data_IF_527578618491
#
_entry.id   IF_527578618491
#
_cell.length_a   1.000
_cell.length_b   1.000
_cell.length_c   1.000
_cell.angle_alpha   90.00
_cell.angle_beta   90.00
_cell.angle_gamma   90.00
#
_symmetry.space_group_name_H-M   'P 1'
#
loop_
_entity.id
_entity.type
_entity.pdbx_description
1 polymer ?
#
# COMPACT_ATOMS: atom_id res chain seq x y z
N UNK A 1 12.93 -34.50 -26.60
CA UNK A 1 14.20 -34.73 -25.71
C UNK A 1 14.27 -34.84 -24.60
N UNK A 2 15.24 -35.73 -23.74
CA UNK A 2 15.11 -36.37 -22.50
C UNK A 2 14.93 -34.51 -21.73
N UNK A 3 14.72 -34.36 -20.97
CA UNK A 3 15.23 -33.01 -19.89
C UNK A 3 16.23 -33.23 -19.34
N UNK A 4 17.32 -33.01 -19.57
CA UNK A 4 18.32 -33.13 -19.11
C UNK A 4 18.22 -31.78 -17.82
N UNK A 5 19.07 -31.98 -16.30
CA UNK A 5 18.84 -31.35 -15.20
C UNK A 5 19.76 -30.34 -15.95
N UNK A 6 19.58 -28.92 -15.57
CA UNK A 6 20.61 -27.63 -15.74
C UNK A 6 21.38 -27.80 -14.40
N UNK A 7 23.03 -27.75 -14.98
CA UNK A 7 24.14 -27.68 -14.24
C UNK A 7 23.91 -26.13 -13.65
N UNK A 8 24.96 -25.85 -12.61
CA UNK A 8 25.46 -24.87 -11.93
C UNK A 8 24.59 -24.08 -11.32
N UNK A 9 22.83 -24.41 -11.23
CA UNK A 9 22.03 -24.35 -10.13
C UNK A 9 22.47 -24.31 -8.54
N UNK A 10 22.28 -23.25 -8.06
CA UNK A 10 22.99 -23.74 -6.56
C UNK A 10 21.44 -23.67 -5.53
N UNK A 11 21.25 -24.55 -5.15
CA UNK A 11 20.62 -25.15 -4.07
C UNK A 11 19.66 -24.39 -3.22
N UNK A 12 20.85 -23.28 -2.60
CA UNK A 12 20.67 -22.38 -1.23
C UNK A 12 19.74 -21.10 -2.17
N UNK A 13 19.97 -20.53 -3.59
CA UNK A 13 19.43 -19.76 -4.12
C UNK A 13 18.51 -20.41 -4.99
N UNK A 14 17.72 -21.43 -4.89
CA UNK A 14 16.88 -22.36 -5.17
C UNK A 14 16.16 -21.68 -3.97
N UNK A 15 16.03 -22.44 -2.59
CA UNK A 15 15.61 -22.10 -1.45
C UNK A 15 15.27 -20.73 -1.46
N UNK A 16 16.28 -19.74 -1.33
CA UNK A 16 16.22 -18.41 -1.09
C UNK A 16 15.07 -17.86 -1.86
N UNK A 17 15.31 -18.21 -3.46
CA UNK A 17 14.19 -17.92 -4.51
C UNK A 17 12.26 -17.93 -3.77
N UNK A 18 12.36 -19.01 -3.37
CA UNK A 18 11.40 -19.45 -2.71
C UNK A 18 10.68 -19.04 -1.31
N UNK A 19 11.70 -19.01 -0.40
CA UNK A 19 11.21 -18.51 1.22
C UNK A 19 11.10 -16.77 0.42
N UNK A 20 11.56 -16.61 -0.19
CA UNK A 20 11.56 -15.07 -0.43
C UNK A 20 10.07 -14.23 -1.32
N UNK A 21 9.22 -15.12 -1.82
CA UNK A 21 7.91 -15.25 -1.93
C UNK A 21 7.15 -16.08 -1.03
N UNK A 22 7.51 -16.54 0.16
CA UNK A 22 6.60 -17.21 0.97
C UNK A 22 6.28 -18.10 0.72
N UNK A 23 6.52 -18.63 -0.50
CA UNK A 23 6.00 -20.29 -0.64
C UNK A 23 6.46 -21.70 0.04
N UNK A 24 5.90 -22.59 0.42
CA UNK A 24 6.20 -23.86 0.99
C UNK A 24 6.71 -24.64 -0.34
N UNK A 25 7.37 -26.11 -0.14
CA UNK A 25 7.57 -26.84 -0.98
C UNK A 25 6.79 -27.17 -1.78
N UNK A 26 5.76 -27.63 -1.27
CA UNK A 26 4.15 -28.18 -1.66
C UNK A 26 3.54 -27.44 -2.32
N UNK A 27 3.28 -25.96 -2.12
CA UNK A 27 3.12 -24.98 -3.08
C UNK A 27 3.91 -24.76 -4.38
N UNK A 28 5.16 -24.97 -4.12
CA UNK A 28 6.08 -24.86 -5.73
C UNK A 28 5.37 -25.93 -6.37
N UNK A 29 5.68 -27.45 -5.88
CA UNK A 29 4.96 -28.36 -6.03
C UNK A 29 3.79 -28.28 -7.16
N UNK A 30 3.07 -27.82 -6.72
CA UNK A 30 1.61 -28.07 -6.86
C UNK A 30 1.61 -27.02 -8.53
N UNK A 31 2.08 -25.75 -8.31
CA UNK A 31 2.57 -24.41 -9.31
C UNK A 31 3.43 -25.50 -10.52
N UNK A 32 4.18 -26.18 -10.54
CA UNK A 32 5.10 -27.01 -11.34
C UNK A 32 4.39 -28.18 -11.86
N UNK A 33 3.26 -28.88 -10.87
CA UNK A 33 2.87 -29.89 -11.32
C UNK A 33 4.21 -31.07 -11.37
N UNK A 34 4.74 -31.29 -10.04
CA UNK A 34 5.88 -32.17 -10.10
C UNK A 34 5.71 -32.49 -8.15
N UNK A 35 6.38 -33.88 -7.80
CA UNK A 35 5.78 -33.94 -6.26
C UNK A 35 7.13 -33.25 -5.89
N UNK A 36 6.53 -32.98 -4.36
CA UNK A 36 6.80 -32.07 -3.30
C UNK A 36 8.36 -32.43 -2.77
N UNK A 37 8.15 -33.73 -3.33
CA UNK A 37 9.71 -34.76 -2.79
C UNK A 37 10.83 -34.21 -4.07
N UNK A 38 10.98 -33.66 -5.12
CA UNK A 38 11.52 -33.57 -6.28
C UNK A 38 11.62 -31.98 -5.89
N UNK A 39 11.01 -30.85 -5.76
CA UNK A 39 11.46 -29.91 -5.19
C UNK A 39 12.27 -29.77 -3.88
N UNK A 40 12.11 -30.33 -3.29
CA UNK A 40 13.03 -30.55 -1.59
C UNK A 40 14.38 -31.29 -2.44
N UNK A 41 14.27 -32.16 -2.99
CA UNK A 41 15.69 -32.62 -3.64
C UNK A 41 16.98 -32.04 -4.57
N UNK A 42 16.02 -30.85 -5.18
CA UNK A 42 16.62 -29.54 -5.61
C UNK A 42 17.23 -28.25 -4.64
N UNK A 43 16.44 -28.45 -3.54
CA UNK A 43 16.97 -27.52 -2.43
C UNK A 43 18.17 -28.10 -1.42
N UNK A 44 18.20 -29.43 -1.43
CA UNK A 44 18.92 -30.27 -0.86
C UNK A 44 20.61 -29.97 -1.90
N UNK A 45 20.32 -30.18 -3.35
CA UNK A 45 21.34 -30.21 -4.23
C UNK A 45 21.08 -31.79 -4.54
N UNK A 46 20.32 -32.49 -3.93
CA UNK A 46 20.98 -33.94 -4.83
C UNK A 46 19.73 -34.07 -5.99
N UNK A 47 19.56 -33.16 -6.82
CA UNK A 47 18.73 -32.88 -8.17
C UNK A 47 18.52 -31.64 -8.58
N UNK A 48 18.47 -31.11 -10.02
CA UNK A 48 18.05 -29.72 -10.68
C UNK A 48 17.30 -29.87 -11.50
N UNK A 49 16.36 -28.86 -10.97
CA UNK A 49 15.40 -28.38 -12.42
C UNK A 49 15.82 -28.65 -13.42
N UNK A 50 14.84 -29.01 -14.80
CA UNK A 50 15.33 -28.97 -15.92
C UNK A 50 14.83 -27.53 -16.33
N UNK A 51 15.68 -27.02 -18.06
CA UNK A 51 15.64 -25.97 -17.80
C UNK A 51 14.48 -25.21 -18.23
N UNK A 52 13.44 -25.66 -18.72
CA UNK A 52 12.23 -25.55 -18.57
C UNK A 52 11.39 -25.24 -17.41
N UNK A 53 11.87 -26.27 -16.15
CA UNK A 53 11.48 -26.53 -15.00
C UNK A 53 12.11 -25.26 -14.84
N UNK A 54 13.19 -24.25 -14.82
CA UNK A 54 13.94 -23.31 -14.38
C UNK A 54 13.56 -22.14 -14.93
N UNK A 55 13.33 -22.08 -16.17
CA UNK A 55 11.92 -21.05 -16.32
C UNK A 55 10.83 -20.53 -15.91
N UNK A 56 10.05 -21.44 -15.83
CA UNK A 56 8.73 -21.07 -14.79
C UNK A 56 9.02 -20.83 -13.72
N UNK A 57 10.15 -21.63 -12.92
CA UNK A 57 10.16 -20.90 -11.75
C UNK A 57 10.59 -19.93 -11.70
N UNK A 58 11.55 -19.34 -12.55
CA UNK A 58 12.17 -17.75 -12.65
C UNK A 58 10.69 -17.03 -13.39
N UNK A 59 10.14 -17.62 -14.10
CA UNK A 59 9.37 -16.18 -14.54
C UNK A 59 8.04 -16.07 -14.38
N UNK A 60 7.44 -17.16 -13.23
CA UNK A 60 6.06 -17.49 -13.43
C UNK A 60 6.13 -17.26 -11.76
N UNK A 61 6.87 -18.54 -11.32
CA UNK A 61 6.90 -18.43 -9.64
C UNK A 61 7.55 -17.57 -8.82
N UNK A 62 8.50 -17.35 -9.11
CA UNK A 62 9.39 -16.68 -7.44
C UNK A 62 9.58 -15.50 -8.43
N UNK A 63 9.38 -15.18 -10.02
CA UNK A 63 9.47 -13.82 -10.52
C UNK A 63 10.77 -13.13 -10.44
N UNK A 64 11.95 -13.65 -10.52
CA UNK A 64 12.84 -13.09 -10.69
C UNK A 64 13.88 -13.21 -12.00
N UNK A 65 14.97 -12.56 -12.20
CA UNK A 65 15.65 -12.88 -13.99
C UNK A 65 16.05 -14.37 -13.61
N UNK A 66 16.34 -15.02 -15.05
CA UNK A 66 16.56 -16.32 -14.78
C UNK A 66 18.07 -16.58 -14.32
N UNK A 67 18.96 -15.52 -14.91
CA UNK A 67 20.78 -15.53 -14.71
C UNK A 67 20.62 -15.36 -12.97
N UNK A 68 19.56 -15.06 -11.86
CA UNK A 68 19.55 -15.05 -10.43
C UNK A 68 20.61 -16.50 -10.27
N UNK A 69 19.48 -17.29 -10.76
CA UNK A 69 19.70 -19.06 -9.90
C UNK A 69 21.14 -19.78 -10.88
N UNK A 70 21.96 -18.96 -11.04
CA UNK A 70 23.47 -19.13 -11.84
C UNK A 70 24.28 -18.35 -11.14
N UNK A 71 23.78 -17.66 -9.68
CA UNK A 71 24.78 -16.89 -8.82
C UNK A 71 25.59 -18.02 -7.89
N UNK A 72 25.98 -17.56 -7.76
CA UNK A 72 26.99 -18.42 -6.38
C UNK A 72 26.31 -18.92 -4.58
N UNK A 73 25.95 -17.61 -4.99
CA UNK A 73 25.57 -17.78 -3.23
C UNK A 73 24.29 -17.27 -3.84
N UNK A 74 23.40 -17.24 -2.83
CA UNK A 74 22.11 -16.16 -2.61
C UNK A 74 22.07 -14.65 -2.72
N UNK A 75 21.61 -13.93 -2.91
CA UNK A 75 22.05 -12.06 -3.00
C UNK A 75 21.75 -11.42 -1.93
N UNK A 76 22.08 -10.79 -1.44
CA UNK A 76 21.71 -9.74 -0.12
C UNK A 76 20.53 -9.07 -0.64
N UNK A 77 19.38 -9.64 0.31
CA UNK A 77 18.20 -8.77 -0.02
C UNK A 77 16.89 -9.02 1.49
N UNK A 78 16.91 -7.44 1.62
CA UNK A 78 15.96 -7.24 3.22
C UNK A 78 14.53 -8.05 2.66
N UNK A 79 14.38 -9.03 3.10
CA UNK A 79 13.14 -9.89 3.38
C UNK A 79 12.09 -9.25 4.15
N UNK A 80 10.47 -9.42 3.62
CA UNK A 80 9.52 -8.16 4.61
C UNK A 80 9.41 -8.83 5.88
N UNK A 81 10.24 -10.22 6.63
CA UNK A 81 9.86 -10.29 7.93
C UNK A 81 10.81 -10.12 8.49
N UNK A 82 11.89 -9.16 7.83
CA UNK A 82 12.82 -8.29 8.65
C UNK A 82 12.52 -6.91 8.89
N UNK A 83 11.65 -6.55 7.83
CA UNK A 83 11.39 -5.05 7.31
C UNK A 83 9.68 -4.64 8.40
N UNK A 84 9.38 -5.69 8.46
CA UNK A 84 8.03 -5.38 9.41
C UNK A 84 7.80 -6.18 10.70
N UNK A 85 8.91 -6.01 11.43
CA UNK A 85 8.89 -6.57 13.05
C UNK A 85 7.80 -6.31 13.55
N UNK A 86 7.09 -4.92 13.61
CA UNK A 86 5.60 -4.63 14.07
C UNK A 86 4.82 -5.61 14.06
N UNK A 87 4.78 -6.21 12.53
CA UNK A 87 3.63 -7.60 12.32
C UNK A 87 3.92 -8.74 13.76
N UNK A 88 2.57 -9.70 13.89
CA UNK A 88 3.10 -10.65 14.21
C UNK A 88 3.66 -11.74 13.68
N UNK A 89 4.16 -12.46 14.14
CA UNK A 89 4.56 -13.17 13.24
C UNK A 89 3.63 -14.46 12.29
N UNK A 90 2.56 -14.65 13.19
CA UNK A 90 1.26 -15.50 12.59
C UNK A 90 1.06 -14.97 10.76
N UNK A 91 0.73 -13.60 11.37
CA UNK A 91 0.05 -12.57 10.10
C UNK A 91 0.94 -12.80 9.08
N UNK A 92 2.55 -12.46 9.18
CA UNK A 92 3.42 -12.78 8.65
C UNK A 92 3.92 -14.02 7.48
N UNK A 93 3.64 -15.30 8.15
CA UNK A 93 3.78 -16.67 7.70
C UNK A 93 2.18 -16.74 6.87
N UNK A 94 1.51 -15.98 7.27
CA UNK A 94 -0.08 -16.07 6.56
C UNK A 94 -0.18 -14.53 5.30
N UNK A 95 0.88 -14.14 5.13
CA UNK A 95 0.88 -13.41 3.86
C UNK A 95 0.65 -14.32 2.83
N UNK A 96 0.07 -14.08 1.74
CA UNK A 96 -0.11 -14.14 -0.31
C UNK A 96 1.37 -14.16 -0.77
N UNK A 97 1.64 -14.93 -1.74
CA UNK A 97 2.66 -14.67 -2.64
C UNK A 97 2.68 -13.70 -3.49
N UNK A 98 1.13 -12.89 -3.55
CA UNK A 98 1.17 -12.08 -4.04
C UNK A 98 1.60 -10.24 -3.27
N UNK A 99 0.96 -10.84 -1.65
CA UNK A 99 1.77 -9.59 -1.02
C UNK A 99 3.42 -9.78 -1.35
N UNK A 100 4.03 -10.96 -1.41
CA UNK A 100 5.91 -10.51 -1.19
C UNK A 100 5.68 -9.88 -2.58
N UNK A 101 4.83 -10.16 -3.46
CA UNK A 101 5.74 -9.09 -4.16
C UNK A 101 5.27 -8.04 -5.13
N UNK A 102 4.37 -7.20 -3.72
CA UNK A 102 4.15 -6.17 -4.02
C UNK A 102 5.21 -5.48 -3.32
N UNK A 103 5.32 -5.74 -2.05
CA UNK A 103 6.21 -5.59 -0.87
C UNK A 103 8.15 -5.37 -2.01
N UNK A 104 8.19 -6.33 -2.76
CA UNK A 104 9.36 -6.38 -3.69
C UNK A 104 9.41 -5.51 -4.01
N UNK A 105 8.20 -4.84 -5.63
CA UNK A 105 8.28 -3.84 -6.51
C UNK A 105 8.58 -2.32 -5.66
N UNK A 106 7.36 -2.29 -4.37
CA UNK A 106 8.14 -1.30 -3.22
C UNK A 106 9.50 -0.83 -3.16
N UNK A 107 10.11 -1.81 -2.79
CA UNK A 107 11.51 -1.52 -2.45
C UNK A 107 12.22 -1.76 -3.98
N UNK A 108 11.86 -2.37 -4.70
CA UNK A 108 12.38 -1.80 -6.54
C UNK A 108 12.25 -0.70 -6.66
N UNK A 109 10.62 0.28 -6.45
CA UNK A 109 10.41 1.82 -6.44
C UNK A 109 11.35 2.74 -5.50
N UNK A 110 11.87 1.69 -4.22
CA UNK A 110 12.88 3.19 -3.99
C UNK A 110 14.67 3.12 -4.11
N UNK A 111 14.56 2.14 -5.04
CA UNK A 111 16.06 1.98 -5.19
C UNK A 111 15.83 2.69 -6.97
N UNK A 112 15.01 2.79 -7.41
CA UNK A 112 14.56 3.34 -8.62
C UNK A 112 14.43 5.12 -8.10
N UNK A 113 13.91 5.24 -6.79
CA UNK A 113 13.76 6.72 -6.36
C UNK A 113 15.18 7.49 -6.36
N UNK A 114 15.90 6.48 -5.71
CA UNK A 114 17.29 7.00 -5.03
C UNK A 114 17.87 6.85 -6.50
N UNK A 115 18.26 6.23 -7.94
CA UNK A 115 18.71 6.44 -9.24
C UNK A 115 17.74 7.58 -9.59
N UNK A 116 16.80 8.29 -10.00
CA UNK A 116 16.24 8.64 -9.81
C UNK A 116 16.05 10.50 -9.84
N UNK A 117 16.32 10.25 -8.42
CA UNK A 117 16.39 11.35 -7.89
C UNK A 117 18.25 11.67 -7.47
N UNK A 118 19.17 11.21 -7.48
CA UNK A 118 20.57 11.06 -7.07
C UNK A 118 20.56 11.12 -5.29
N UNK A 119 19.98 10.20 -5.03
CA UNK A 119 20.03 9.80 -3.51
C UNK A 119 19.27 11.01 -2.86
N UNK A 120 18.75 11.92 -2.95
CA UNK A 120 18.43 13.40 -2.40
C UNK A 120 16.39 13.31 -2.57
N UNK A 121 15.92 13.66 -1.43
CA UNK A 121 14.35 13.91 -1.82
C UNK A 121 14.18 15.18 -2.33
N UNK A 122 12.86 15.39 -3.48
CA UNK A 122 13.18 16.45 -3.86
C UNK A 122 11.81 17.69 -3.70
N UNK A 123 11.27 16.89 -2.50
CA UNK A 123 10.61 17.67 -1.21
C UNK A 123 11.49 18.74 -0.56
N UNK A 124 10.78 20.35 -0.83
CA UNK A 124 11.52 21.28 0.00
C UNK A 124 11.09 21.02 2.00
N UNK A 125 10.12 20.08 2.31
CA UNK A 125 9.99 19.86 3.18
C UNK A 125 9.89 17.99 3.58
N UNK A 126 10.32 17.79 4.47
CA UNK A 126 10.16 16.40 4.38
C UNK A 126 9.54 16.01 5.82
N UNK A 127 7.89 15.73 5.93
CA UNK A 127 7.28 15.75 6.70
C UNK A 127 7.70 14.48 7.79
N UNK A 128 8.63 13.66 7.44
CA UNK A 128 8.89 12.19 8.60
C UNK A 128 9.84 12.88 9.39
N UNK A 129 10.47 14.01 8.80
CA UNK A 129 11.74 14.58 10.07
C UNK A 129 11.07 15.81 10.82
N UNK A 130 10.02 16.25 10.54
CA UNK A 130 9.61 17.71 11.11
C UNK A 130 8.66 17.50 12.18
N UNK A 131 7.38 16.69 11.67
CA UNK A 131 6.73 16.19 12.12
C UNK A 131 6.42 14.33 13.07
N UNK A 132 6.97 14.06 13.67
CA UNK A 132 7.08 12.48 14.33
C UNK A 132 5.84 12.90 15.08
N UNK A 133 5.65 11.33 15.27
CA UNK A 133 4.62 11.49 15.91
C UNK A 133 4.85 10.59 17.16
N UNK A 134 3.86 10.63 18.94
CA UNK A 134 4.19 10.40 19.96
C UNK A 134 2.96 9.58 20.53
N UNK A 135 3.14 8.22 21.02
CA UNK A 135 1.70 8.06 21.65
C UNK A 135 1.72 8.17 23.01
N UNK A 136 2.33 9.50 23.48
CA UNK A 136 2.28 10.08 24.89
C UNK A 136 1.10 10.98 24.41
N UNK A 137 1.60 11.79 23.58
CA UNK A 137 1.20 13.72 22.89
C UNK A 137 -0.68 13.72 22.33
N UNK A 138 -1.45 14.08 23.04
CA UNK A 138 -2.49 13.96 22.55
C UNK A 138 -2.48 13.90 20.51
N UNK A 139 -3.63 13.08 19.99
CA UNK A 139 -4.01 12.97 19.29
C UNK A 139 -4.48 13.95 18.04
N UNK A 140 -4.79 14.75 18.76
CA UNK A 140 -6.13 15.72 18.32
C UNK A 140 -4.15 17.29 18.06
N UNK A 141 -3.88 17.25 19.28
CA UNK A 141 -2.66 18.47 18.48
C UNK A 141 -1.79 17.75 17.21
N UNK A 142 -1.37 16.34 17.70
CA UNK A 142 -0.36 15.92 16.50
C UNK A 142 -0.90 15.29 15.25
N UNK A 143 -2.47 15.53 14.89
CA UNK A 143 -3.41 14.96 13.62
C UNK A 143 -3.53 16.76 13.00
N UNK A 144 -3.71 17.91 14.25
CA UNK A 144 -3.58 19.44 13.60
C UNK A 144 -2.35 19.48 12.72
N UNK A 145 -1.35 19.03 13.64
CA UNK A 145 0.50 19.17 13.10
C UNK A 145 0.73 19.06 11.73
N UNK A 146 -0.17 17.58 11.70
CA UNK A 146 0.19 16.68 10.11
C UNK A 146 -0.60 17.52 9.35
N UNK A 147 -1.67 17.66 9.72
CA UNK A 147 -2.94 18.33 8.59
C UNK A 147 -2.24 19.63 7.63
N UNK A 148 -1.52 20.57 8.93
CA UNK A 148 -1.05 21.99 8.97
C UNK A 148 0.25 21.52 7.70
N UNK A 149 0.58 20.72 8.06
CA UNK A 149 2.14 19.88 7.28
C UNK A 149 1.81 19.92 5.48
N UNK A 150 0.59 18.98 5.76
CA UNK A 150 0.09 18.98 4.38
C UNK A 150 -0.76 19.59 3.35
N UNK A 151 -0.98 21.17 4.21
CA UNK A 151 -1.92 22.29 3.52
C UNK A 151 -2.80 22.12 3.23
N UNK A 152 -3.95 20.83 3.95
CA UNK A 152 -5.23 21.00 3.26
C UNK A 152 -6.07 21.14 4.46
N UNK A 153 -7.11 22.67 4.49
CA UNK A 153 -7.79 22.78 5.01
C UNK A 153 -8.98 22.39 4.49
N UNK A 154 -9.93 22.27 5.81
CA UNK A 154 -11.64 22.03 5.75
C UNK A 154 -12.26 22.18 4.53
N UNK A 155 -12.38 23.51 4.07
CA UNK A 155 -12.86 23.97 3.13
C UNK A 155 -12.52 23.35 1.73
N UNK A 156 -11.12 23.37 1.48
CA UNK A 156 -10.92 22.92 0.51
C UNK A 156 -11.17 21.03 0.03
N UNK A 157 -11.02 20.40 1.26
CA UNK A 157 -11.85 19.18 1.29
C UNK A 157 -12.91 19.24 1.39
N UNK A 158 -13.95 19.82 1.71
CA UNK A 158 -15.57 20.20 1.35
C UNK A 158 -15.82 20.81 0.11
N UNK A 159 -14.83 21.03 -0.46
CA UNK A 159 -15.06 21.73 -1.91
C UNK A 159 -14.78 20.44 -3.45
N UNK A 160 -14.26 19.49 -2.71
CA UNK A 160 -13.98 18.61 -3.42
C UNK A 160 -15.34 17.57 -3.54
N UNK A 161 -15.53 17.85 -4.94
CA UNK A 161 -16.82 17.50 -5.64
C UNK A 161 -17.16 15.47 -5.47
N UNK A 162 -15.82 14.96 -5.68
CA UNK A 162 -15.76 13.38 -5.27
C UNK A 162 -14.53 12.53 -4.49
N UNK A 163 -14.99 11.54 -4.19
CA UNK A 163 -13.67 10.46 -3.50
C UNK A 163 -12.62 10.36 -4.16
N UNK A 164 -12.65 10.64 -5.79
CA UNK A 164 -11.52 10.29 -6.64
C UNK A 164 -10.26 11.65 -6.81
N UNK A 165 -11.20 12.68 -6.87
CA UNK A 165 -10.62 14.24 -6.48
C UNK A 165 -10.01 14.36 -5.15
N UNK A 166 -10.63 13.67 -4.35
CA UNK A 166 -10.01 13.88 -2.67
C UNK A 166 -9.12 12.97 -2.50
N UNK A 167 -9.00 11.61 -2.92
CA UNK A 167 -7.93 10.92 -2.96
C UNK A 167 -6.41 11.34 -3.99
N UNK A 168 -7.18 12.05 -4.39
CA UNK A 168 -6.10 12.10 -6.00
C UNK A 168 -5.26 13.48 -4.93
N UNK A 169 -6.34 14.52 -4.45
CA UNK A 169 -5.44 15.78 -3.92
C UNK A 169 -4.50 15.27 -2.49
N UNK A 170 -5.51 14.28 -1.43
CA UNK A 170 -4.44 13.83 -0.28
C UNK A 170 -3.19 13.03 -0.83
N UNK A 171 -2.85 12.27 -1.83
CA UNK A 171 -1.88 11.41 -2.61
C UNK A 171 -1.00 12.96 -2.55
N UNK A 172 -1.26 13.66 -3.81
CA UNK A 172 -0.58 14.74 -4.17
C UNK A 172 -0.16 15.75 -2.91
N UNK A 173 -0.90 15.85 -2.01
CA UNK A 173 -0.50 16.53 -0.15
C UNK A 173 1.09 15.88 0.11
N UNK A 174 0.61 14.37 0.52
CA UNK A 174 1.40 13.47 1.07
C UNK A 174 2.96 13.28 0.17
N UNK A 175 2.69 13.08 -1.43
CA UNK A 175 4.04 13.56 -2.46
C UNK A 175 4.64 14.81 -2.15
N UNK A 176 4.20 16.32 -1.79
CA UNK A 176 4.41 17.48 -1.92
C UNK A 176 5.68 17.29 -0.54
N UNK A 177 4.88 16.69 0.64
CA UNK A 177 5.55 16.04 1.79
C UNK A 177 6.91 15.41 1.75
N UNK A 178 7.21 14.83 0.94
CA UNK A 178 8.09 14.18 -0.01
C UNK A 178 8.04 12.67 0.40
N UNK A 179 6.62 12.45 1.05
CA UNK A 179 7.08 10.46 0.66
C UNK A 179 5.65 10.39 -0.36
N UNK A 180 6.24 9.12 -1.07
CA UNK A 180 5.78 9.11 -2.40
C UNK A 180 4.99 7.90 -2.45
N UNK A 181 3.65 8.12 -3.31
CA UNK A 181 2.33 6.85 -2.83
C UNK A 181 2.35 6.31 -4.44
N UNK A 182 2.60 4.86 -3.88
CA UNK A 182 2.03 4.21 -4.87
C UNK A 182 1.09 2.99 -4.81
N UNK A 183 0.20 2.81 -5.63
CA UNK A 183 -1.03 1.55 -5.57
C UNK A 183 -1.08 0.37 -6.57
N UNK A 184 -1.66 -0.12 -6.07
CA UNK A 184 -2.08 -1.84 -7.08
C UNK A 184 -3.02 -2.40 -6.30
N UNK A 185 -3.54 -3.27 -7.17
CA UNK A 185 -4.76 -4.35 -6.60
C UNK A 185 -3.84 -5.68 -6.10
N UNK A 186 -4.47 -6.01 -4.38
CA UNK A 186 -4.07 -6.88 -3.86
C UNK A 186 -4.51 -8.10 -3.99
N UNK A 187 -4.83 -9.41 -4.16
CA UNK A 187 -4.98 -10.74 -4.11
C UNK A 187 -6.03 -10.49 -2.94
N UNK A 188 -5.13 -10.56 -1.64
CA UNK A 188 -5.27 -10.34 -0.39
C UNK A 188 -6.33 -9.44 0.02
N UNK A 189 -7.33 -9.30 -0.11
CA UNK A 189 -8.32 -8.26 0.22
C UNK A 189 -8.47 -7.78 1.31
N UNK A 190 -7.98 -8.61 2.29
CA UNK A 190 -7.46 -7.80 4.13
C UNK A 190 -6.67 -6.99 4.24
N UNK A 191 -5.69 -6.98 3.14
CA UNK A 191 -4.02 -6.05 3.19
C UNK A 191 -4.95 -4.55 2.78
N UNK A 192 -5.20 -3.69 3.50
CA UNK A 192 -5.34 -2.05 3.07
C UNK A 192 -3.91 -1.21 2.31
N UNK A 193 -3.21 -1.49 2.75
CA UNK A 193 -1.78 -1.04 2.45
C UNK A 193 -0.59 -1.50 3.12
N UNK A 194 0.48 -0.78 2.47
CA UNK A 194 1.67 -1.25 3.50
C UNK A 194 2.92 -0.11 3.55
N UNK A 195 3.53 0.72 3.99
CA UNK A 195 4.84 1.71 4.08
C UNK A 195 6.07 1.23 4.88
N UNK A 196 6.62 1.65 3.60
CA UNK A 196 8.05 1.28 3.94
C UNK A 196 9.14 2.80 4.09
N UNK A 197 9.75 2.75 5.25
CA UNK A 197 10.88 4.21 5.76
C UNK A 197 12.02 3.70 4.79
N UNK A 198 12.54 4.87 4.50
CA UNK A 198 14.00 5.23 4.08
C UNK A 198 14.21 6.60 4.32
N UNK A 199 15.90 6.85 4.50
CA UNK A 199 16.28 7.93 5.12
C UNK A 199 15.78 9.19 4.05
N UNK A 200 15.65 8.92 2.87
CA UNK A 200 16.01 9.51 1.74
C UNK A 200 14.52 9.51 0.84
N UNK A 201 13.42 8.15 0.65
CA UNK A 201 12.39 8.14 0.44
C UNK A 201 11.45 6.78 0.80
N UNK A 202 11.13 7.50 1.96
CA UNK A 202 9.63 6.83 2.07
C UNK A 202 8.82 6.62 1.63
N UNK A 203 8.25 5.31 1.22
CA UNK A 203 6.98 5.29 0.56
C UNK A 203 5.54 4.75 1.12
N UNK A 204 4.35 5.14 0.38
CA UNK A 204 3.33 4.18 0.53
C UNK A 204 2.40 3.18 -0.51
N UNK A 205 2.35 2.33 0.20
CA UNK A 205 1.86 1.40 -1.21
C UNK A 205 -0.14 0.95 -0.73
N UNK A 206 -0.77 1.74 -1.42
CA UNK A 206 -2.50 1.49 -1.49
C UNK A 206 -2.83 0.30 -2.33
N UNK A 207 -3.27 -0.56 -1.53
CA UNK A 207 -4.32 -1.44 -2.28
C UNK A 207 -5.61 -0.56 -3.06
N UNK A 208 -5.65 -0.43 -4.28
CA UNK A 208 -6.48 -0.05 -5.36
C UNK A 208 -7.59 -0.79 -5.12
N UNK A 209 -7.43 -2.46 -4.47
CA UNK A 209 -9.31 -2.92 -4.81
C UNK A 209 -10.54 -2.61 -3.70
N UNK A 210 -10.11 -1.57 -2.82
CA UNK A 210 -10.90 -0.50 -2.18
C UNK A 210 -11.72 0.59 -2.60
N UNK A 211 -12.80 0.78 -1.98
CA UNK A 211 -13.14 2.40 -2.25
C UNK A 211 -12.39 3.46 -1.97
N UNK A 212 -12.20 4.54 -2.30
CA UNK A 212 -11.60 5.53 -3.12
C UNK A 212 -11.31 6.48 -1.39
N UNK A 213 -12.53 5.92 -0.62
CA UNK A 213 -12.57 6.49 0.69
C UNK A 213 -12.00 5.79 1.75
N UNK A 214 -11.93 4.61 1.63
CA UNK A 214 -11.10 3.45 2.12
C UNK A 214 -9.27 3.92 2.01
N UNK A 215 -9.62 4.23 0.82
CA UNK A 215 -7.50 4.22 0.40
C UNK A 215 -7.22 5.72 1.00
N UNK A 216 -8.19 6.73 0.87
CA UNK A 216 -7.81 7.44 1.47
C UNK A 216 -7.70 7.64 2.99
N UNK A 217 -8.17 7.08 3.88
CA UNK A 217 -8.22 6.09 4.99
C UNK A 217 -6.92 5.73 5.42
N UNK A 218 -6.68 4.94 4.77
CA UNK A 218 -5.36 3.71 4.44
C UNK A 218 -4.24 4.81 4.27
N UNK A 219 -4.50 5.38 3.29
CA UNK A 219 -3.42 6.56 3.08
C UNK A 219 -2.70 6.90 4.66
N UNK A 220 -3.93 7.88 4.93
CA UNK A 220 -3.49 8.68 6.50
C UNK A 220 -3.00 7.66 7.33
N UNK A 221 -3.49 6.51 7.50
CA UNK A 221 -2.70 5.40 8.77
C UNK A 221 -1.49 5.25 8.18
N UNK A 222 -1.00 4.60 7.15
CA UNK A 222 -0.18 4.36 6.78
C UNK A 222 1.17 5.65 6.89
N UNK A 223 0.79 6.67 6.69
CA UNK A 223 1.45 8.02 6.71
C UNK A 223 1.61 8.29 8.59
N UNK A 224 0.67 7.38 9.46
CA UNK A 224 0.75 7.26 11.00
C UNK A 224 2.07 6.69 11.21
N UNK A 225 2.04 5.89 10.47
CA UNK A 225 3.05 4.68 10.66
C UNK A 225 4.20 5.07 10.54
N UNK A 226 4.31 5.67 9.19
CA UNK A 226 5.90 6.81 8.16
C UNK A 226 6.30 7.27 9.76
N UNK A 227 5.32 8.64 10.14
CA UNK A 227 5.85 9.41 11.14
C UNK A 227 6.05 9.17 12.42
N UNK A 228 5.77 7.59 13.38
CA UNK A 228 5.99 7.03 13.99
C UNK A 228 7.28 6.28 14.13
N UNK A 229 7.81 6.26 12.72
CA UNK A 229 9.55 6.05 12.23
C UNK A 229 9.21 4.37 12.01
N UNK A 230 8.82 3.97 11.34
CA UNK A 230 8.25 2.64 11.31
C UNK A 230 7.57 1.92 9.77
N UNK A 231 7.97 1.44 9.52
CA UNK A 231 7.32 0.32 8.42
C UNK A 231 5.90 -0.85 9.07
N UNK A 232 4.84 -0.33 8.39
CA UNK A 232 3.41 -1.36 8.91
C UNK A 232 3.39 -1.89 7.48
N UNK A 233 2.40 -2.24 7.70
CA UNK A 233 1.42 -3.25 6.55
C UNK A 233 -0.01 -3.64 7.37
N UNK A 234 -0.27 -2.93 6.42
CA UNK A 234 -2.19 -3.00 7.50
C UNK A 234 -3.43 -3.52 7.10
N UNK A 235 -3.99 -4.42 8.23
CA UNK A 235 -5.48 -4.53 8.00
C UNK A 235 -6.35 -4.39 8.41
N UNK A 236 -7.44 -3.29 7.90
CA UNK A 236 -8.63 -2.58 8.07
C UNK A 236 -9.71 -3.24 9.06
N UNK A 237 -9.45 -4.68 9.43
CA UNK A 237 -10.16 -5.25 9.99
C UNK A 237 -10.19 -4.73 11.72
N UNK A 238 -11.22 -4.25 12.68
CA UNK A 238 -11.57 -4.38 13.93
C UNK A 238 -11.06 -5.70 14.65
N UNK A 239 -11.75 -6.37 14.02
CA UNK A 239 -11.47 -8.07 15.13
C UNK A 239 -10.26 -8.16 14.88
N UNK A 240 -9.50 -8.19 13.57
CA UNK A 240 -7.98 -8.25 13.60
C UNK A 240 -7.24 -7.43 15.00
N UNK A 241 -7.99 -5.98 14.69
CA UNK A 241 -6.67 -5.45 15.79
C UNK A 241 -7.26 -5.48 16.89
N UNK A 242 -8.41 -6.07 17.29
CA UNK A 242 -8.25 -6.43 19.13
C UNK A 242 -7.52 -8.06 19.69
N UNK A 243 -7.38 -8.48 18.25
CA UNK A 243 -6.41 -9.89 18.29
C UNK A 243 -4.88 -9.93 18.43
N UNK A 244 -4.82 -8.54 17.98
CA UNK A 244 -2.96 -7.93 17.64
C UNK A 244 -2.54 -7.85 19.56
N UNK A 245 -1.53 -8.61 19.96
CA UNK A 245 -0.64 -8.25 21.15
C UNK A 245 -0.61 -6.68 21.57
N UNK A 246 -0.85 -6.81 22.78
CA UNK A 246 -0.71 -5.60 23.59
C UNK A 246 -0.20 -4.24 22.75
N UNK A 247 0.91 -4.56 22.32
CA UNK A 247 1.78 -3.29 21.60
C UNK A 247 1.22 -3.13 20.39
N UNK A 248 1.53 -4.24 19.60
CA UNK A 248 0.80 -3.78 18.16
C UNK A 248 -0.11 -3.02 17.75
N UNK A 249 -1.68 -3.41 18.75
CA UNK A 249 -2.61 -3.14 19.34
C UNK A 249 -3.03 -1.73 19.68
N UNK A 250 -1.94 -1.01 20.18
CA UNK A 250 -1.56 0.38 20.80
C UNK A 250 -1.25 1.43 19.62
N UNK A 251 -0.68 0.76 18.93
CA UNK A 251 0.32 1.45 17.56
C UNK A 251 -1.00 1.36 16.91
N UNK A 252 -1.42 0.51 16.56
CA UNK A 252 -2.52 0.51 15.37
C UNK A 252 -3.86 1.04 15.99
N UNK A 253 -4.35 0.97 16.94
CA UNK A 253 -5.18 2.04 17.35
C UNK A 253 -5.03 3.53 17.39
N UNK A 254 -3.46 3.81 17.70
CA UNK A 254 -2.99 5.21 17.31
C UNK A 254 -3.44 6.15 16.24
N UNK A 255 -2.84 5.12 15.42
CA UNK A 255 -2.29 5.22 13.98
C UNK A 255 -3.71 5.69 13.30
N UNK A 256 -5.05 4.54 13.80
CA UNK A 256 -6.55 5.00 13.30
C UNK A 256 -6.99 6.36 13.84
N UNK A 257 -6.83 6.34 15.14
CA UNK A 257 -6.98 7.52 15.98
C UNK A 257 -6.62 8.87 15.36
N UNK A 258 -5.18 8.88 14.51
CA UNK A 258 -4.56 9.95 13.52
C UNK A 258 -5.24 10.35 12.81
N UNK A 259 -5.41 9.21 11.38
CA UNK A 259 -5.83 8.93 10.24
C UNK A 259 -7.69 9.58 10.42
N UNK A 260 -8.10 9.01 11.91
CA UNK A 260 -9.38 9.47 11.73
C UNK A 260 -9.85 11.29 12.15
N UNK A 261 -8.83 11.12 12.99
CA UNK A 261 -8.76 13.18 13.55
C UNK A 261 -7.91 13.85 12.19
N UNK A 262 -7.22 13.35 11.85
CA UNK A 262 -6.45 14.14 10.69
C UNK A 262 -7.55 14.35 9.05
N UNK A 263 -8.75 13.23 9.19
CA UNK A 263 -9.77 13.23 8.18
C UNK A 263 -10.95 14.59 8.58
N UNK A 264 -10.90 13.48 9.66
CA UNK A 264 -12.26 14.23 10.23
C UNK A 264 -11.98 14.77 11.89
N UNK A 265 -11.86 15.84 11.72
CA UNK A 265 -11.32 16.89 13.17
C UNK A 265 -12.73 16.76 14.15
N UNK A 266 -12.34 16.42 15.86
CA UNK A 266 -13.50 16.58 16.44
C UNK A 266 -14.11 17.60 16.75
N UNK A 267 -13.07 18.84 16.51
CA UNK A 267 -13.70 20.43 16.97
C UNK A 267 -14.57 20.83 16.19
N UNK A 268 -14.18 20.36 14.68
CA UNK A 268 -15.22 20.49 13.74
C UNK A 268 -16.51 19.50 13.47
N UNK A 269 -16.02 17.95 13.71
CA UNK A 269 -17.23 17.51 13.91
C UNK A 269 -17.92 17.32 15.15
N UNK A 270 -18.01 18.03 15.95
CA UNK A 270 -18.91 18.24 17.13
C UNK A 270 -19.71 19.40 16.77
N UNK A 271 -19.35 20.39 16.15
CA UNK A 271 -20.11 21.68 15.70
C UNK A 271 -20.97 21.56 14.73
N UNK A 272 -20.82 20.45 13.46
CA UNK A 272 -21.76 20.13 12.93
C UNK A 272 -22.44 19.33 13.43
N UNK A 273 -22.27 18.23 13.96
CA UNK A 273 -22.77 17.24 14.22
C UNK A 273 -23.80 17.77 16.07
N UNK A 274 -23.68 18.96 16.33
CA UNK A 274 -24.29 19.38 17.18
C UNK A 274 -26.28 19.49 16.69
N UNK A 275 -26.42 19.71 15.53
CA UNK A 275 -27.31 20.13 14.80
C UNK A 275 -28.24 18.53 15.13
N UNK A 276 -27.66 17.34 15.14
CA UNK A 276 -28.43 16.10 15.20
C UNK A 276 -28.92 16.15 16.72
N UNK A 277 -30.44 15.39 16.48
CA UNK A 277 -30.68 15.20 18.19
C UNK A 277 -29.68 14.00 18.71
N UNK A 278 -30.61 14.01 19.91
CA UNK A 278 -29.72 12.97 21.21
C UNK A 278 -29.74 11.82 20.77
N UNK A 279 -31.07 11.62 20.19
CA UNK A 279 -31.27 10.21 19.96
C UNK A 279 -30.37 9.91 18.02
N UNK A 280 -29.61 9.97 17.94
CA UNK A 280 -28.47 9.83 16.54
C UNK A 280 -29.37 8.70 16.12
N UNK A 281 -29.48 7.45 16.84
CA UNK A 281 -30.03 6.44 16.14
C UNK A 281 -30.96 6.36 15.35
N UNK A 282 -32.04 7.53 15.76
CA UNK A 282 -33.30 7.71 14.82
C UNK A 282 -33.09 8.56 13.70
N UNK A 283 -32.00 8.95 12.94
CA UNK A 283 -31.56 9.93 12.59
C UNK A 283 -31.71 9.58 11.30
N UNK A 284 -32.46 10.58 9.91
CA UNK A 284 -32.04 9.75 8.59
C UNK A 284 -30.64 9.28 8.06
N UNK A 285 -30.64 8.59 6.67
CA UNK A 285 -29.48 8.26 6.47
C UNK A 285 -28.57 9.68 5.55
N UNK A 286 -29.61 10.33 5.32
CA UNK A 286 -29.38 11.68 4.51
C UNK A 286 -28.46 12.44 5.33
N UNK A 287 -28.60 12.76 6.89
CA UNK A 287 -27.83 13.82 7.69
C UNK A 287 -26.34 13.03 8.24
N UNK A 288 -26.35 11.25 7.52
CA UNK A 288 -25.03 10.99 7.43
C UNK A 288 -24.27 10.98 6.72
N UNK A 289 -24.68 11.16 5.45
CA UNK A 289 -24.54 10.96 4.19
C UNK A 289 -23.76 12.57 3.97
N UNK A 290 -24.75 13.60 4.41
CA UNK A 290 -24.04 15.08 4.35
C UNK A 290 -23.08 15.30 5.29
N UNK A 291 -22.89 15.00 6.70
CA UNK A 291 -21.54 14.95 7.12
C UNK A 291 -20.13 13.80 6.50
N UNK A 292 -21.08 13.19 5.76
CA UNK A 292 -19.77 12.23 5.05
C UNK A 292 -19.31 12.90 3.80
N UNK A 293 -20.00 13.84 3.18
CA UNK A 293 -20.29 14.93 2.40
C UNK A 293 -19.05 15.94 2.55
N UNK A 294 -19.48 16.59 3.50
CA UNK A 294 -18.57 17.47 4.00
C UNK A 294 -17.24 16.68 4.47
N UNK A 295 -16.96 16.00 5.02
CA UNK A 295 -15.49 15.38 5.20
C UNK A 295 -15.10 14.73 4.09
N UNK A 296 -15.73 14.39 2.72
CA UNK A 296 -15.43 13.14 1.79
C UNK A 296 -15.27 12.15 2.14
N UNK A 297 -15.49 11.86 3.27
CA UNK A 297 -15.22 10.00 3.83
C UNK A 297 -16.71 9.16 4.00
N UNK A 298 -16.22 8.08 4.18
CA UNK A 298 -17.66 7.02 4.09
C UNK A 298 -18.53 7.47 5.16
N UNK A 299 -19.73 7.25 5.07
CA UNK A 299 -20.55 7.32 5.94
C UNK A 299 -20.51 6.56 7.60
N UNK A 300 -19.80 5.19 7.12
CA UNK A 300 -19.34 4.40 8.64
C UNK A 300 -18.39 5.19 8.73
N UNK A 301 -17.12 6.05 8.51
CA UNK A 301 -16.30 7.09 9.07
C UNK A 301 -17.05 8.06 9.96
N UNK A 302 -18.05 8.79 9.83
CA UNK A 302 -18.87 9.43 10.44
C UNK A 302 -19.81 8.60 11.71
N UNK A 303 -20.53 7.66 11.47
CA UNK A 303 -20.66 6.51 12.54
C UNK A 303 -19.88 6.17 13.49
N UNK A 304 -18.68 5.89 12.63
CA UNK A 304 -17.49 5.42 13.50
C UNK A 304 -17.17 6.12 14.47
N UNK A 305 -17.21 7.69 13.97
CA UNK A 305 -16.69 9.29 14.92
C UNK A 305 -17.77 9.32 16.55
N UNK A 306 -19.00 8.81 15.90
CA UNK A 306 -20.29 8.98 16.68
C UNK A 306 -20.26 7.80 17.56
N UNK A 307 -19.77 6.81 17.15
CA UNK A 307 -20.11 5.53 18.50
C UNK A 307 -18.53 5.90 19.10
N UNK A 308 -17.61 6.32 18.71
CA UNK A 308 -16.34 6.81 19.36
C UNK A 308 -16.55 7.83 20.70
N UNK A 309 -17.69 8.55 20.38
CA UNK A 309 -18.15 9.83 21.13
C UNK A 309 -19.26 8.84 21.98
N UNK A 310 -19.89 7.92 21.96
CA UNK A 310 -20.95 7.43 22.76
C UNK A 310 -22.28 7.68 22.17
N UNK A 311 -22.21 8.43 21.52
CA UNK A 311 -23.78 9.05 20.44
C UNK A 311 -24.77 7.73 20.06
N UNK A 312 -24.20 6.68 19.49
CA UNK A 312 -24.63 5.48 18.71
C UNK A 312 -24.02 4.34 19.90
N UNK A 313 -24.79 3.54 19.97
CA UNK A 313 -24.69 1.64 20.51
C UNK A 313 -23.69 1.12 19.32
N UNK A 314 -22.64 0.50 20.08
CA UNK A 314 -21.99 -0.66 19.00
C UNK A 314 -23.07 -1.45 18.32
N UNK A 315 -24.23 -2.11 18.80
CA UNK A 315 -24.75 -2.97 17.70
C UNK A 315 -25.83 -2.25 17.30
N UNK A 316 -26.11 -0.76 16.68
CA UNK A 316 -26.78 -0.26 15.87
C UNK A 316 -25.85 0.11 14.71
N UNK A 317 -24.01 0.80 15.36
CA UNK A 317 -22.75 0.50 14.33
C UNK A 317 -22.81 -0.67 13.36
N UNK A 318 -22.54 -1.64 14.35
CA UNK A 318 -22.16 -2.80 13.43
C UNK A 318 -23.51 -3.50 12.35
N UNK A 319 -25.23 -3.32 12.74
CA UNK A 319 -25.89 -3.42 11.94
C UNK A 319 -26.00 -2.97 10.21
N UNK A 320 -25.55 -1.10 10.57
CA UNK A 320 -25.89 -0.18 9.68
C UNK A 320 -23.87 -0.33 8.91
N UNK A 321 -23.58 -0.68 9.60
CA UNK A 321 -22.00 -1.04 8.35
C UNK A 321 -22.15 -2.01 7.63
N UNK A 322 -22.33 -3.54 8.21
CA UNK A 322 -22.70 -4.20 7.77
C UNK A 322 -23.99 -4.17 6.29
N UNK A 323 -25.23 -3.81 6.63
CA UNK A 323 -25.84 -2.94 5.62
C UNK A 323 -24.75 -2.18 4.63
N UNK A 324 -24.37 -0.94 5.03
CA UNK A 324 -23.67 -0.32 3.99
C UNK A 324 -22.86 -1.38 2.78
N UNK A 325 -22.01 -2.16 3.88
CA UNK A 325 -21.16 -2.72 3.24
C UNK A 325 -22.20 -4.06 2.05
N UNK A 326 -22.90 -3.99 2.44
CA UNK A 326 -23.62 -5.27 1.01
C UNK A 326 -24.11 -4.47 0.58
N UNK A 327 -24.28 -3.16 0.40
CA UNK A 327 -25.16 -2.12 -0.29
C UNK A 327 -23.86 -2.24 -1.97
N UNK A 328 -22.69 -2.47 -1.17
CA UNK A 328 -21.41 -2.09 -2.42
C UNK A 328 -21.89 -3.34 -3.33
N UNK A 329 -21.74 -3.17 -4.81
CA UNK A 329 -21.58 -3.33 -5.87
C UNK A 329 -20.20 -3.42 -5.99
N UNK A 330 -19.72 -5.02 -6.21
CA UNK A 330 -18.43 -5.52 -7.11
C UNK A 330 -18.54 -4.21 -8.44
N UNK A 331 -17.86 -3.44 -8.18
CA UNK A 331 -17.61 -2.23 -9.68
C UNK A 331 -16.63 -3.35 -10.17
N UNK A 332 -16.95 -3.88 -10.84
CA UNK A 332 -16.01 -4.76 -12.11
C UNK A 332 -15.46 -3.54 -12.98
N UNK A 333 -14.28 -4.05 -13.14
CA UNK A 333 -13.02 -3.99 -14.00
C UNK A 333 -12.70 -2.61 -14.78
N UNK A 334 -12.32 -1.49 -13.98
CA UNK A 334 -11.22 -0.21 -14.50
C UNK A 334 -10.93 -1.06 -15.82
N UNK A 335 -10.48 -0.53 -16.61
CA UNK A 335 -9.42 -0.69 -17.66
C UNK A 335 -7.76 -0.61 -17.07
N UNK A 336 -6.98 -1.81 -17.65
CA UNK A 336 -5.79 -1.95 -16.84
C UNK A 336 -5.05 -0.83 -17.65
N UNK A 337 -5.30 -0.44 -18.85
CA UNK A 337 -4.25 0.99 -19.24
C UNK A 337 -4.57 1.93 -19.23
N UNK A 338 -5.44 2.27 -18.67
CA UNK A 338 -6.13 3.41 -18.73
C UNK A 338 -5.66 4.04 -17.00
N UNK A 339 -5.58 3.02 -16.10
CA UNK A 339 -5.32 3.13 -14.41
C UNK A 339 -3.31 3.15 -14.58
N UNK A 340 -2.89 2.96 -15.12
CA UNK A 340 -1.53 2.45 -14.55
C UNK A 340 -0.65 3.71 -14.51
N UNK A 341 -0.93 5.13 -14.86
CA UNK A 341 -0.56 6.57 -14.65
C UNK A 341 -1.27 6.99 -13.64
N UNK A 342 -1.93 5.96 -13.28
CA UNK A 342 -2.94 6.73 -11.49
C UNK A 342 -2.15 5.24 -10.72
N UNK A 343 -1.82 4.75 -10.80
CA UNK A 343 -1.02 3.64 -10.03
C UNK A 343 0.54 3.96 -9.55
N UNK A 344 1.33 4.95 -10.26
CA UNK A 344 2.22 5.06 -9.60
C UNK A 344 2.28 6.57 -8.88
N UNK A 345 3.51 7.25 -8.71
CA UNK A 345 3.37 8.60 -7.71
C UNK A 345 3.59 9.10 -9.38
N UNK A 346 2.81 10.38 -9.34
CA UNK A 346 2.74 11.01 -10.09
C UNK A 346 3.99 11.97 -10.34
N UNK A 347 4.55 12.71 -8.71
CA UNK A 347 6.18 13.35 -8.79
C UNK A 347 6.75 12.56 -9.80
N UNK A 348 7.02 10.91 -9.20
CA UNK A 348 7.62 10.06 -9.79
C UNK A 348 7.91 9.66 -11.75
N UNK A 349 7.20 9.61 -12.09
CA UNK A 349 6.37 9.24 -12.93
C UNK A 349 6.70 10.50 -14.44
N UNK A 350 6.39 11.83 -13.60
CA UNK A 350 6.91 12.80 -14.54
C UNK A 350 8.63 12.90 -14.59
N UNK A 351 8.61 12.59 -13.40
CA UNK A 351 10.54 12.99 -13.14
C UNK A 351 11.39 11.49 -14.46
N UNK A 352 10.64 10.78 -14.31
CA UNK A 352 11.62 9.62 -14.99
C UNK A 352 10.88 9.68 -16.76
N UNK A 353 9.54 10.32 -17.36
CA UNK A 353 9.32 10.62 -18.52
C UNK A 353 10.03 12.07 -18.98
N UNK A 354 10.49 12.68 -17.96
CA UNK A 354 11.10 14.28 -18.27
C UNK A 354 12.48 13.55 -18.52
N UNK A 355 13.18 12.56 -18.00
CA UNK A 355 14.56 12.26 -17.92
C UNK A 355 14.80 11.38 -19.57
N UNK A 356 13.51 10.69 -19.60
CA UNK A 356 13.68 9.76 -20.99
C UNK A 356 13.47 10.98 -22.19
N UNK A 357 13.32 12.21 -22.27
CA UNK A 357 12.54 13.12 -23.23
C UNK A 357 14.04 13.81 -23.04
N UNK A 358 14.77 14.20 -21.86
CA UNK A 358 15.95 14.76 -22.04
C UNK A 358 17.45 13.85 -22.56
N UNK A 359 17.05 12.44 -22.84
CA UNK A 359 18.47 11.50 -22.84
C UNK A 359 19.17 11.12 -21.82
N UNK A 360 18.46 11.38 -20.76
CA UNK A 360 19.27 10.81 -19.56
C UNK A 360 19.28 10.02 -19.25
N UNK A 361 18.15 9.13 -19.92
CA UNK A 361 17.86 7.38 -19.58
C UNK A 361 17.40 6.89 -20.83
N UNK A 362 17.52 5.49 -20.83
CA UNK A 362 16.93 5.21 -22.38
C UNK A 362 15.76 4.59 -22.03
N UNK A 363 14.51 4.23 -22.70
CA UNK A 363 13.07 3.71 -22.72
C UNK A 363 13.16 2.46 -21.69
N UNK A 364 14.22 1.35 -22.14
CA UNK A 364 14.43 0.03 -21.39
C UNK A 364 14.43 0.53 -19.72
N UNK A 365 15.44 1.80 -19.68
CA UNK A 365 15.59 2.08 -18.15
C UNK A 365 14.16 3.07 -17.52
N UNK A 366 13.82 3.75 -18.36
CA UNK A 366 12.43 4.20 -17.74
C UNK A 366 11.42 3.51 -18.09
N UNK A 367 11.07 2.43 -18.20
CA UNK A 367 10.03 1.33 -18.31
C UNK A 367 10.58 0.66 -17.18
N UNK A 368 11.61 0.28 -16.72
CA UNK A 368 11.84 -0.19 -15.77
C UNK A 368 12.10 0.36 -14.73
N UNK A 369 11.91 1.31 -14.20
CA UNK A 369 11.76 2.53 -12.95
C UNK A 369 10.33 2.32 -12.83
N UNK A 370 9.69 2.38 -13.96
CA UNK A 370 8.23 2.58 -13.56
C UNK A 370 7.66 1.03 -13.53
N UNK A 371 8.53 0.15 -13.88
CA UNK A 371 7.45 -0.97 -13.68
C UNK A 371 6.24 -1.47 -14.72
N UNK A 372 7.20 -0.74 -15.84
CA UNK A 372 6.12 -1.26 -16.70
C UNK A 372 7.13 -2.09 -17.76
N UNK A 373 6.13 -2.32 -19.06
CA UNK A 373 6.59 -3.06 -20.08
C UNK A 373 7.18 -1.90 -21.07
N UNK A 374 8.56 -1.78 -21.75
CA UNK A 374 9.19 -1.03 -22.51
C UNK A 374 7.68 -0.46 -23.49
N UNK A 375 7.29 -1.94 -24.52
CA UNK A 375 6.30 -1.31 -25.36
C UNK A 375 4.62 -0.75 -24.55
N UNK A 376 4.25 -0.33 -23.62
CA UNK A 376 3.71 0.17 -22.89
C UNK A 376 4.26 1.82 -22.53
N UNK A 377 5.57 2.05 -22.69
CA UNK A 377 5.99 3.33 -22.35
C UNK A 377 5.21 4.50 -23.29
N UNK A 378 5.01 4.28 -24.45
CA UNK A 378 4.08 5.32 -25.48
C UNK A 378 2.45 5.70 -24.95
N UNK A 379 2.19 4.75 -24.15
CA UNK A 379 0.76 5.05 -24.16
C UNK A 379 0.44 5.83 -22.50
N UNK A 380 2.16 5.35 -21.53
CA UNK A 380 2.06 5.38 -20.56
C UNK A 380 2.36 7.37 -20.58
N UNK A 381 3.58 7.65 -21.23
CA UNK A 381 4.09 9.44 -21.07
C UNK A 381 3.34 10.09 -21.70
N UNK A 382 1.87 9.93 -22.73
CA UNK A 382 1.45 10.81 -22.86
C UNK A 382 0.08 10.94 -22.00
N UNK A 383 -0.27 10.04 -20.76
CA UNK A 383 -0.74 10.03 -20.13
C UNK A 383 -0.33 11.29 -18.66
N UNK A 384 0.73 10.83 -18.66
CA UNK A 384 1.55 11.18 -17.52
C UNK A 384 1.71 13.01 -17.82
N UNK A 385 2.37 13.32 -19.08
CA UNK A 385 2.16 14.49 -20.03
C UNK A 385 1.43 15.81 -19.91
N UNK A 386 -0.24 14.55 -20.50
CA UNK A 386 -0.88 15.26 -20.37
C UNK A 386 -2.04 16.06 -19.47
N UNK A 387 -1.53 15.32 -18.16
CA UNK A 387 -2.09 15.06 -16.67
C UNK A 387 -3.35 14.21 -17.27
N UNK A 388 -3.81 13.05 -15.58
CA UNK A 388 -4.68 12.17 -15.38
C UNK A 388 -5.85 13.44 -15.17
N UNK A 389 -6.14 14.10 -16.35
CA UNK A 389 -7.76 14.61 -16.48
C UNK A 389 -7.66 15.01 -17.81
N UNK A 390 -8.38 14.34 -18.46
CA UNK A 390 -9.99 14.78 -18.43
C UNK A 390 -10.67 13.77 -18.26
#
# INVERSE_FOLDING_TARGET
MKREPVEGVQAEVLRWARETVGLSLDEVAIMLRVPAAEVADWEAGAGAPTYAQLEKLAYQVFKRPLAVFFLPAPPDEKVPQSEFRTLPEADMRSLARDTYLQIRQAQAFQLSLGEVFGGRNPAARMIWKSSSLSLSEPVSRQAARVRDALGITLDEQASWRNDELALKQWRKAVEEAGIFVFKSAFRQREISGFCLMDDAFPIIYLNNSTTKTRQIFSLMHELAHLLLNMNGLSKLDSGYIDALPQAERKIERFCNAIAAEILIPHAVFDRLAATLPANVESVSEEAFAELAGYFGVSREAVLRRLLDQGRVSPAFYRSKAAMWSAQRRDTAGGSYYANQGAYLSDRFAREVVGRHYRHQITLEQAADFLGIKPKSFAGFEEHVLHGAGA
#
